data_IF_139880137483
#
_entry.id   IF_139880137483
#
_cell.length_a   1.000
_cell.length_b   1.000
_cell.length_c   1.000
_cell.angle_alpha   90.00
_cell.angle_beta   90.00
_cell.angle_gamma   90.00
#
_symmetry.space_group_name_H-M   'P 1'
#
loop_
_entity.id
_entity.type
_entity.pdbx_description
1 polymer ?
#
# COMPACT_ATOMS: atom_id res chain seq x y z
N UNK A 1 -14.45 3.93 1.43
CA UNK A 1 -13.03 4.13 1.23
C UNK A 1 -12.15 2.91 0.75
N UNK A 2 -11.95 2.12 1.70
CA UNK A 2 -11.08 0.87 1.08
C UNK A 2 -11.56 0.54 0.10
N UNK A 3 -12.35 0.17 -0.86
CA UNK A 3 -12.60 0.07 -2.20
C UNK A 3 -12.06 0.97 -3.63
N UNK A 4 -11.89 2.29 -3.34
CA UNK A 4 -11.77 3.15 -4.13
C UNK A 4 -10.32 3.41 -4.11
N UNK A 5 -9.41 3.11 -2.39
CA UNK A 5 -7.94 3.13 -2.33
C UNK A 5 -7.49 2.26 -3.28
N UNK A 6 -8.24 0.71 -3.19
CA UNK A 6 -7.54 -0.18 -3.93
C UNK A 6 -8.04 -0.16 -6.06
N UNK A 7 -8.86 0.42 -6.06
CA UNK A 7 -9.31 0.23 -7.29
C UNK A 7 -7.98 1.29 -7.39
N UNK A 8 -7.91 2.49 -7.24
CA UNK A 8 -6.72 3.57 -7.50
C UNK A 8 -5.64 2.35 -7.54
N UNK A 9 -4.84 1.59 -6.46
CA UNK A 9 -3.86 1.22 -6.34
C UNK A 9 -3.77 0.11 -7.58
N UNK A 10 -4.61 -0.42 -8.27
CA UNK A 10 -4.82 -1.26 -9.80
C UNK A 10 -4.86 -0.71 -10.69
N UNK A 11 -4.97 0.36 -10.65
CA UNK A 11 -5.06 1.75 -12.28
C UNK A 11 -3.82 2.01 -11.61
N UNK A 12 -3.10 2.46 -10.97
CA UNK A 12 -1.47 2.79 -11.19
C UNK A 12 0.02 1.61 -11.15
N UNK A 13 -1.13 0.57 -10.74
CA UNK A 13 -0.02 -0.88 -10.87
C UNK A 13 -0.67 -0.71 -12.93
N UNK A 14 -1.23 -0.73 -13.31
CA UNK A 14 -1.72 -0.89 -14.52
C UNK A 14 -0.74 0.40 -15.73
N UNK A 15 -0.91 0.99 -14.97
CA UNK A 15 -0.23 2.23 -15.94
C UNK A 15 1.56 2.32 -15.18
N UNK A 16 2.41 1.36 -14.54
CA UNK A 16 3.39 1.16 -14.32
C UNK A 16 3.74 2.76 -13.44
N UNK A 17 3.00 2.83 -12.04
CA UNK A 17 3.27 3.75 -11.63
C UNK A 17 3.63 3.41 -9.87
N UNK A 18 4.28 2.82 -9.94
CA UNK A 18 5.04 1.77 -9.06
C UNK A 18 4.98 2.45 -7.55
N UNK A 19 5.60 3.22 -7.67
CA UNK A 19 5.87 4.20 -5.86
C UNK A 19 4.52 4.62 -5.37
N UNK A 20 3.51 5.24 -6.60
CA UNK A 20 1.90 5.57 -6.24
C UNK A 20 0.79 4.58 -5.57
N UNK A 21 1.59 3.64 -6.04
CA UNK A 21 0.82 2.17 -5.66
C UNK A 21 1.62 1.57 -4.50
N UNK A 22 2.70 1.62 -4.61
CA UNK A 22 3.14 1.13 -3.29
C UNK A 22 2.80 2.17 -1.87
N UNK A 23 3.10 3.04 -1.88
CA UNK A 23 3.23 4.01 -1.18
C UNK A 23 1.70 3.91 -0.36
N UNK A 24 0.38 3.94 -1.33
CA UNK A 24 -0.85 4.14 -1.32
C UNK A 24 -0.93 2.81 -0.81
N UNK A 25 -0.67 1.42 -0.97
CA UNK A 25 -0.79 0.06 -0.67
C UNK A 25 -0.56 -0.33 0.99
N UNK A 26 0.77 0.75 1.03
CA UNK A 26 1.49 0.30 2.49
C UNK A 26 0.54 1.21 3.41
N UNK A 27 -0.43 2.16 2.97
CA UNK A 27 -1.40 2.51 4.37
C UNK A 27 -2.95 1.71 4.43
N UNK A 28 -2.85 0.61 3.76
CA UNK A 28 -4.21 -0.16 3.80
C UNK A 28 -3.84 -0.83 5.74
N UNK A 29 -3.18 -1.37 5.87
CA UNK A 29 -2.81 -2.03 7.45
C UNK A 29 -2.65 -1.33 7.82
N UNK A 30 -2.42 0.31 8.02
CA UNK A 30 -3.34 0.93 9.48
C UNK A 30 -4.60 0.99 9.08
N UNK A 31 -5.40 1.35 7.73
CA UNK A 31 -6.90 1.69 7.83
C UNK A 31 -7.65 0.37 8.61
N UNK A 32 -6.99 -1.00 8.33
CA UNK A 32 -7.51 -2.13 8.49
C UNK A 32 -7.15 -2.33 9.88
N UNK A 33 -5.90 -2.04 10.31
CA UNK A 33 -5.82 -2.46 11.92
C UNK A 33 -6.53 -1.17 12.74
N UNK A 34 -6.41 0.25 12.18
CA UNK A 34 -7.27 0.82 13.36
C UNK A 34 -8.82 0.35 13.23
N UNK A 35 -9.40 -0.06 12.24
CA UNK A 35 -11.15 -0.98 12.07
C UNK A 35 -10.75 -2.05 13.23
N UNK A 36 -9.70 -3.11 13.24
CA UNK A 36 -10.51 -4.73 13.99
C UNK A 36 -9.43 -4.11 15.40
N UNK A 37 -8.57 -2.94 15.98
CA UNK A 37 -8.23 -2.60 16.84
C UNK A 37 -8.81 -1.28 17.23
N UNK A 38 -9.90 -1.00 17.57
CA UNK A 38 -10.13 0.22 17.89
C UNK A 38 -9.48 1.48 19.02
N UNK A 39 -9.07 0.08 20.01
CA UNK A 39 -9.18 0.59 21.38
C UNK A 39 -7.57 0.40 21.66
N UNK A 40 -6.41 0.14 20.88
CA UNK A 40 -5.37 -0.09 20.47
C UNK A 40 -4.78 1.39 20.47
N UNK A 41 -4.04 2.10 21.12
CA UNK A 41 -3.61 3.60 21.32
C UNK A 41 -2.55 3.64 19.97
N UNK A 42 -1.27 2.42 19.78
CA UNK A 42 -0.31 2.59 18.93
C UNK A 42 -0.83 2.13 17.93
N UNK A 43 -0.37 3.18 16.45
CA UNK A 43 -0.67 3.10 15.13
C UNK A 43 0.27 2.12 14.48
N UNK A 44 1.39 1.96 14.94
CA UNK A 44 2.13 1.02 14.99
C UNK A 44 2.08 -0.28 15.81
N UNK A 45 1.14 -0.49 16.37
CA UNK A 45 0.88 -2.09 16.84
C UNK A 45 -0.19 -2.55 16.02
N UNK A 46 -1.38 -1.39 16.19
CA UNK A 46 -2.87 -1.73 15.13
C UNK A 46 -2.10 -2.16 13.63
N UNK A 47 -0.81 -1.79 13.26
CA UNK A 47 -0.50 -1.96 11.17
C UNK A 47 0.66 -3.08 11.99
N UNK A 48 1.42 -3.48 12.82
CA UNK A 48 1.87 -4.98 12.59
C UNK A 48 1.24 -6.29 13.33
N UNK A 49 0.47 -5.80 13.93
CA UNK A 49 -0.64 -7.44 14.44
C UNK A 49 -1.67 -6.94 13.60
N UNK A 50 -2.27 -6.25 12.51
CA UNK A 50 -3.43 -6.69 11.71
C UNK A 50 -2.53 -7.38 10.40
N UNK A 51 -1.31 -6.58 10.06
CA UNK A 51 -0.47 -7.21 8.83
C UNK A 51 -0.28 -8.75 9.23
N UNK A 52 0.45 -9.18 10.35
CA UNK A 52 0.95 -10.51 10.54
C UNK A 52 -0.17 -11.24 10.68
N UNK A 53 -1.40 -11.19 11.12
CA UNK A 53 -2.40 -12.10 11.28
C UNK A 53 -3.28 -11.88 9.71
N UNK A 54 -3.11 -11.04 9.26
CA UNK A 54 -3.65 -11.43 7.93
C UNK A 54 -2.81 -11.72 6.60
N UNK A 55 -1.94 -11.44 6.65
CA UNK A 55 -0.78 -11.34 5.24
C UNK A 55 0.81 -12.01 5.98
N UNK A 56 1.31 -11.88 6.78
CA UNK A 56 2.48 -11.78 7.45
C UNK A 56 2.50 -13.29 7.71
N UNK A 57 1.78 -13.93 8.16
CA UNK A 57 1.89 -15.73 8.45
C UNK A 57 1.86 -16.23 7.67
N UNK A 58 1.54 -15.64 6.37
CA UNK A 58 1.58 -16.56 4.94
C UNK A 58 2.80 -16.64 4.23
N UNK A 59 3.57 -15.57 4.59
CA UNK A 59 5.17 -14.88 3.95
C UNK A 59 6.13 -15.49 4.79
N UNK A 60 5.91 -16.56 6.38
CA UNK A 60 6.77 -17.24 6.36
C UNK A 60 7.11 -18.47 5.64
N UNK A 61 8.35 -18.89 5.47
CA UNK A 61 8.27 -20.42 5.07
C UNK A 61 7.78 -21.42 5.92
N UNK A 62 7.04 -22.29 5.48
CA UNK A 62 6.14 -22.97 6.51
C UNK A 62 6.63 -24.63 7.17
N UNK A 63 8.14 -24.35 6.21
CA UNK A 63 9.39 -25.64 6.19
C UNK A 63 10.59 -25.55 6.25
N UNK A 64 10.60 -24.37 7.10
CA UNK A 64 11.73 -23.91 8.04
C UNK A 64 12.49 -25.35 8.70
N UNK A 65 13.38 -25.75 8.25
CA UNK A 65 14.58 -26.68 7.98
C UNK A 65 15.80 -26.24 8.86
N UNK A 66 16.23 -25.21 8.42
CA UNK A 66 17.82 -24.06 8.91
C UNK A 66 17.42 -23.56 10.62
N UNK A 67 18.05 -23.90 11.48
CA UNK A 67 18.40 -23.25 12.91
C UNK A 67 18.18 -21.60 12.71
N UNK A 68 18.70 -21.47 11.51
CA UNK A 68 18.44 -19.22 11.06
C UNK A 68 17.22 -19.46 10.53
N UNK A 69 16.45 -18.21 10.84
CA UNK A 69 14.94 -18.50 9.86
C UNK A 69 15.33 -17.48 8.80
N UNK A 70 14.62 -17.62 7.49
CA UNK A 70 14.37 -16.98 6.36
C UNK A 70 14.07 -15.71 6.27
N UNK A 71 14.68 -14.47 5.69
CA UNK A 71 14.19 -13.16 5.25
C UNK A 71 13.00 -13.35 5.37
N UNK A 72 11.78 -12.69 5.78
CA UNK A 72 10.27 -12.97 5.19
C UNK A 72 9.68 -11.33 5.58
N UNK A 73 8.90 -10.72 4.68
CA UNK A 73 8.07 -9.79 4.87
C UNK A 73 6.67 -10.07 6.01
N UNK A 74 7.83 -9.63 7.30
CA UNK A 74 6.85 -9.76 8.72
C UNK A 74 6.38 -8.16 8.76
N UNK A 75 5.71 -7.91 9.82
CA UNK A 75 4.55 -6.70 9.61
C UNK A 75 5.74 -5.36 10.61
N UNK A 76 6.90 -5.88 10.87
CA UNK A 76 7.49 -5.07 11.20
C UNK A 76 8.53 -4.24 10.49
N UNK A 77 8.79 -5.30 9.18
CA UNK A 77 9.24 -5.13 7.84
C UNK A 77 8.74 -4.81 7.10
N UNK A 78 7.92 -4.26 7.19
CA UNK A 78 6.87 -3.91 6.42
C UNK A 78 6.11 -2.50 7.03
N UNK A 79 6.27 -2.59 7.99
CA UNK A 79 5.92 -1.57 8.80
C UNK A 79 7.68 -0.06 8.60
N UNK A 80 8.60 -0.83 8.72
CA UNK A 80 9.30 -0.14 8.49
C UNK A 80 9.54 0.56 6.91
N UNK A 81 9.15 -0.15 5.86
CA UNK A 81 9.42 0.50 4.80
C UNK A 81 8.29 1.06 4.75
N UNK A 82 7.04 1.35 5.20
CA UNK A 82 6.14 2.28 5.16
C UNK A 82 6.33 3.63 5.68
N UNK A 83 7.11 3.47 7.08
CA UNK A 83 7.91 4.78 7.44
C UNK A 83 8.86 5.24 6.63
N UNK A 84 9.72 4.05 6.41
CA UNK A 84 11.40 4.85 5.71
C UNK A 84 10.66 5.67 3.83
N UNK A 85 9.98 5.03 3.04
CA UNK A 85 9.24 5.39 2.04
C UNK A 85 8.29 6.93 1.93
N UNK A 86 7.42 7.09 3.06
CA UNK A 86 6.38 7.80 3.24
C UNK A 86 6.91 9.04 4.05
N UNK A 87 8.07 9.02 5.01
CA UNK A 87 8.47 9.91 5.87
C UNK A 87 9.62 10.39 5.56
N UNK A 88 10.81 9.60 4.89
CA UNK A 88 11.83 9.71 4.43
C UNK A 88 12.35 10.04 3.04
N UNK A 89 11.06 9.77 2.00
CA UNK A 89 11.16 8.96 0.83
C UNK A 89 12.94 8.41 0.90
N UNK A 90 13.25 7.07 1.46
CA UNK A 90 14.11 6.26 1.64
C UNK A 90 13.36 4.86 1.57
N UNK A 91 13.42 4.24 0.12
CA UNK A 91 12.15 2.84 0.31
C UNK A 91 13.31 1.73 0.70
N UNK A 92 13.82 1.90 1.76
CA UNK A 92 14.86 1.10 2.11
C UNK A 92 13.97 0.01 3.71
N UNK A 93 14.58 -0.53 4.70
CA UNK A 93 14.37 -1.50 5.77
C UNK A 93 14.99 -1.09 6.51
N UNK A 94 14.93 -0.20 7.74
CA UNK A 94 15.54 0.25 8.78
C UNK A 94 15.70 -0.91 9.87
N UNK A 95 16.87 -1.49 9.88
CA UNK A 95 17.33 -2.48 10.76
C UNK A 95 17.43 -2.25 12.22
N UNK A 96 18.23 -0.55 12.43
CA UNK A 96 18.04 -0.25 13.67
C UNK A 96 16.63 -0.55 14.62
N UNK A 97 15.48 -0.17 13.55
CA UNK A 97 14.04 -0.49 14.56
C UNK A 97 13.33 -1.85 14.14
N UNK A 98 14.48 -2.80 13.63
CA UNK A 98 13.96 -4.72 13.22
C UNK A 98 14.85 -4.98 14.45
N UNK A 99 16.39 -4.71 15.16
CA UNK A 99 16.73 -5.10 15.77
C UNK A 99 16.30 -5.07 17.74
N UNK A 100 15.56 -4.15 17.78
CA UNK A 100 14.90 -3.99 18.93
C UNK A 100 14.13 -5.02 19.40
N UNK A 101 13.84 -6.28 17.78
CA UNK A 101 12.42 -6.70 18.63
C UNK A 101 12.97 -8.61 18.60
N UNK A 102 14.06 -8.59 17.42
CA UNK A 102 14.52 -10.13 17.06
C UNK A 102 15.47 -10.13 16.12
N UNK A 103 16.83 -10.40 16.38
CA UNK A 103 17.64 -10.34 15.27
C UNK A 103 17.22 -11.35 13.72
N UNK A 104 16.45 -12.16 13.80
CA UNK A 104 15.70 -13.01 13.10
C UNK A 104 15.44 -12.09 12.12
N UNK A 105 15.09 -10.71 12.06
CA UNK A 105 14.20 -10.13 11.32
C UNK A 105 15.08 -9.12 10.13
N UNK A 106 16.65 -9.25 10.95
CA UNK A 106 17.38 -8.47 10.32
C UNK A 106 17.36 -8.40 8.52
N UNK A 107 17.61 -7.47 7.44
CA UNK A 107 17.68 -7.36 6.06
C UNK A 107 19.03 -6.89 5.32
N UNK A 108 20.02 -7.00 6.03
CA UNK A 108 21.34 -6.32 5.28
C UNK A 108 21.26 -5.68 3.62
N UNK A 109 20.81 -6.62 2.78
CA UNK A 109 20.22 -5.86 1.58
C UNK A 109 18.74 -6.07 1.18
N UNK A 110 18.10 -4.77 1.06
CA UNK A 110 16.24 -4.59 0.92
C UNK A 110 16.49 -4.11 -0.73
N UNK A 111 16.01 -5.10 -1.38
CA UNK A 111 15.95 -4.52 -2.82
C UNK A 111 13.95 -4.77 -3.40
N UNK A 112 13.83 -3.43 -3.84
CA UNK A 112 12.62 -3.02 -4.63
C UNK A 112 12.55 -3.52 -6.14
N UNK A 113 12.23 -4.61 -6.73
CA UNK A 113 11.83 -4.51 -7.57
C UNK A 113 10.47 -4.47 -8.41
N UNK A 114 10.76 -3.75 -9.70
CA UNK A 114 9.78 -3.63 -10.42
C UNK A 114 9.57 -4.26 -12.03
N UNK A 115 8.41 -4.37 -12.31
CA UNK A 115 8.33 -5.94 -12.89
C UNK A 115 7.23 -5.19 -13.70
N UNK A 116 6.83 -5.54 -15.29
CA UNK A 116 5.63 -4.96 -15.89
C UNK A 116 4.69 -5.81 -15.52
N UNK A 117 2.80 -5.43 -16.13
CA UNK A 117 2.20 -6.58 -15.84
C UNK A 117 2.33 -7.91 -16.82
N UNK A 118 1.76 -9.17 -16.08
CA UNK A 118 2.32 -10.22 -16.79
C UNK A 118 1.01 -10.92 -17.72
N UNK A 119 1.15 -11.67 -18.17
CA UNK A 119 -0.57 -12.20 -18.75
C UNK A 119 -1.38 -12.98 -17.48
N UNK A 120 -0.69 -13.91 -16.60
CA UNK A 120 -1.32 -14.23 -15.80
C UNK A 120 -0.96 -13.86 -14.20
N UNK A 121 -0.33 -12.59 -14.09
CA UNK A 121 -0.07 -11.61 -13.38
C UNK A 121 0.51 -12.67 -11.50
N UNK A 122 1.16 -13.11 -11.86
CA UNK A 122 2.34 -14.14 -11.03
C UNK A 122 3.67 -13.83 -10.96
N UNK A 123 3.85 -12.83 -9.92
CA UNK A 123 4.90 -12.26 -9.34
C UNK A 123 5.84 -13.17 -8.14
N UNK A 124 7.09 -13.31 -7.81
CA UNK A 124 7.59 -13.60 -6.83
C UNK A 124 8.63 -13.04 -6.21
N UNK A 125 8.79 -13.03 -5.09
CA UNK A 125 9.80 -12.33 -4.15
C UNK A 125 11.27 -13.11 -4.08
N UNK A 126 12.24 -12.89 -3.63
CA UNK A 126 13.19 -13.82 -3.60
C UNK A 126 14.07 -13.79 -1.95
N UNK A 127 14.30 -14.50 -1.44
CA UNK A 127 15.23 -14.33 -0.12
C UNK A 127 16.66 -15.20 -0.06
N UNK A 128 17.40 -14.40 0.98
CA UNK A 128 19.11 -15.14 0.67
C UNK A 128 19.47 -15.10 2.51
N UNK A 129 20.30 -16.37 2.52
CA UNK A 129 21.13 -15.95 3.30
C UNK A 129 22.39 -16.57 2.83
N UNK A 130 23.27 -15.77 2.89
CA UNK A 130 24.70 -16.13 2.24
C UNK A 130 25.75 -15.74 3.37
N UNK A 131 26.74 -16.45 3.25
CA UNK A 131 27.81 -16.56 3.92
C UNK A 131 29.06 -16.39 3.07
N UNK A 132 29.71 -15.47 2.94
CA UNK A 132 30.47 -15.54 1.77
C UNK A 132 31.96 -14.69 2.36
N UNK A 133 33.53 -15.18 2.33
CA UNK A 133 34.40 -14.43 2.61
C UNK A 133 33.99 -13.80 4.34
N UNK A 134 33.26 -14.66 5.38
CA UNK A 134 32.68 -14.55 6.51
C UNK A 134 32.37 -13.46 6.97
N UNK A 135 31.35 -13.32 5.85
CA UNK A 135 30.72 -12.21 6.42
C UNK A 135 29.50 -12.37 6.06
N UNK A 136 28.66 -13.11 6.78
CA UNK A 136 26.97 -12.83 7.13
C UNK A 136 26.44 -11.77 6.57
N UNK A 137 25.10 -12.47 5.37
CA UNK A 137 24.16 -11.34 4.93
C UNK A 137 23.06 -11.79 4.39
N UNK A 138 22.39 -11.35 4.80
CA UNK A 138 20.58 -11.63 4.93
C UNK A 138 19.97 -10.84 3.99
N UNK A 139 19.67 -10.90 2.60
CA UNK A 139 19.04 -10.47 1.75
C UNK A 139 17.76 -10.42 1.22
N UNK A 140 16.56 -9.41 1.17
CA UNK A 140 15.11 -9.46 0.54
C UNK A 140 14.97 -8.85 -1.04
N UNK A 141 14.47 -9.50 -2.21
CA UNK A 141 14.28 -8.65 -3.23
C UNK A 141 12.08 -8.84 -3.14
N UNK A 142 12.07 -7.91 -2.67
CA UNK A 142 9.76 -7.58 -2.53
C UNK A 142 9.79 -7.33 -4.22
N UNK A 143 8.77 -7.71 -5.02
CA UNK A 143 8.28 -7.50 -5.92
C UNK A 143 7.42 -6.22 -5.47
N UNK A 144 7.06 -5.05 -6.01
CA UNK A 144 6.14 -4.06 -5.57
C UNK A 144 4.49 -4.75 -5.67
N UNK A 145 4.73 -5.32 -7.27
CA UNK A 145 3.20 -5.87 -7.94
C UNK A 145 2.81 -6.31 -6.83
N UNK A 146 3.67 -7.71 -6.60
CA UNK A 146 3.35 -9.15 -5.81
C UNK A 146 2.50 -8.38 -4.65
N UNK A 147 3.37 -7.37 -3.54
CA UNK A 147 2.98 -6.67 -2.25
C UNK A 147 1.73 -6.20 -2.54
N UNK A 148 1.56 -5.20 -3.27
CA UNK A 148 0.33 -4.44 -3.58
C UNK A 148 -0.80 -4.99 -3.67
N UNK A 149 -0.55 -6.00 -4.81
CA UNK A 149 -1.95 -7.22 -5.31
C UNK A 149 -2.52 -7.89 -3.95
N UNK A 150 -1.38 -8.21 -3.06
CA UNK A 150 -1.45 -9.27 -1.84
C UNK A 150 -2.46 -8.61 -1.11
N UNK A 151 -2.04 -7.10 -0.66
CA UNK A 151 -2.58 -5.72 0.20
C UNK A 151 -3.82 -5.51 -0.26
N UNK A 152 -3.90 -5.27 -1.55
CA UNK A 152 -5.76 -4.76 -2.06
C UNK A 152 -6.72 -6.36 -2.33
N UNK A 153 -6.27 -7.08 -2.03
CA UNK A 153 -7.08 -8.70 -2.03
C UNK A 153 -7.16 -8.85 -0.51
N UNK A 154 -6.24 -8.68 -0.16
CA UNK A 154 -6.46 -8.77 2.06
C UNK A 154 -7.10 -7.82 2.39
N UNK A 155 -7.06 -6.71 2.16
CA UNK A 155 -7.64 -5.53 2.53
C UNK A 155 -9.18 -5.20 2.14
N UNK A 156 -9.37 -5.52 0.69
CA UNK A 156 -11.03 -5.83 -0.09
C UNK A 156 -11.88 -6.89 0.64
N UNK A 157 -11.00 -8.03 0.82
CA UNK A 157 -11.88 -9.25 1.59
C UNK A 157 -11.92 -8.67 2.86
N UNK A 158 -10.95 -8.10 3.81
CA UNK A 158 -11.03 -7.91 5.03
C UNK A 158 -12.63 -6.91 5.01
N UNK A 159 -12.21 -5.67 4.48
CA UNK A 159 -13.34 -4.44 4.28
C UNK A 159 -14.65 -5.40 4.22
N UNK A 160 -14.69 -6.13 3.01
CA UNK A 160 -16.33 -6.47 2.73
C UNK A 160 -16.76 -7.49 4.19
N UNK A 161 -16.16 -8.46 4.68
CA UNK A 161 -16.00 -9.20 5.66
C UNK A 161 -16.74 -8.87 6.93
N UNK A 162 -16.01 -7.12 6.99
CA UNK A 162 -16.16 -6.88 8.64
C UNK A 162 -16.60 -5.21 8.48
N UNK A 163 -17.59 -4.71 7.53
CA UNK A 163 -18.14 -3.42 7.06
C UNK A 163 -18.27 -2.60 8.56
N UNK A 164 -18.95 -3.54 9.41
CA UNK A 164 -19.50 -2.78 10.65
C UNK A 164 -18.62 -2.25 11.43
N UNK A 165 -17.12 -2.57 11.23
CA UNK A 165 -16.04 -1.93 12.09
C UNK A 165 -15.73 -0.51 11.29
N UNK A 166 -15.71 -0.76 9.93
CA UNK A 166 -15.37 0.91 9.47
C UNK A 166 -16.21 2.13 9.73
N UNK A 167 -15.80 3.13 10.45
CA UNK A 167 -16.77 4.22 10.32
C UNK A 167 -15.69 5.53 9.72
N UNK A 168 -16.63 5.70 8.57
CA UNK A 168 -16.30 7.20 7.56
C UNK A 168 -16.72 8.31 7.80
N UNK A 169 -16.26 9.33 8.37
CA UNK A 169 -17.20 10.42 8.23
C UNK A 169 -16.42 11.81 7.56
N UNK A 170 -17.27 11.39 6.03
CA UNK A 170 -16.97 12.04 4.85
C UNK A 170 -17.53 12.02 3.91
N UNK A 171 -17.80 13.24 3.23
CA UNK A 171 -18.62 12.81 1.75
C UNK A 171 -17.81 13.24 0.46
N UNK A 172 -18.08 12.42 -0.63
CA UNK A 172 -17.16 12.78 -1.64
C UNK A 172 -17.99 13.02 -2.84
N UNK A 173 -17.65 14.58 -3.38
CA UNK A 173 -18.62 14.82 -4.17
C UNK A 173 -17.70 15.05 -5.89
N UNK A 174 -18.28 13.91 -6.48
CA UNK A 174 -17.66 13.89 -7.61
C UNK A 174 -18.42 15.21 -8.83
N UNK A 175 -17.77 16.54 -9.04
CA UNK A 175 -18.59 17.36 -9.70
C UNK A 175 -18.92 17.31 -10.80
N UNK A 176 -17.82 16.59 -11.50
CA UNK A 176 -18.20 16.24 -13.16
C UNK A 176 -19.24 15.25 -13.80
N UNK A 177 -19.46 14.21 -12.71
CA UNK A 177 -20.84 13.28 -12.81
C UNK A 177 -21.76 14.23 -12.19
N UNK A 178 -21.23 15.07 -10.89
CA UNK A 178 -22.93 15.66 -10.50
C UNK A 178 -22.77 16.58 -11.46
N UNK A 179 -22.45 17.59 -12.31
CA UNK A 179 -22.73 18.61 -13.59
C UNK A 179 -22.70 18.04 -14.83
N UNK A 180 -22.70 16.36 -15.19
CA UNK A 180 -23.35 15.87 -16.41
C UNK A 180 -24.08 15.87 -17.13
N UNK A 181 -25.51 16.54 -16.14
CA UNK A 181 -26.94 16.83 -16.96
C UNK A 181 -26.82 18.08 -17.13
N UNK A 182 -25.87 18.76 -16.93
CA UNK A 182 -26.33 20.35 -16.89
C UNK A 182 -25.97 20.97 -18.65
N UNK A 183 -26.12 21.21 -19.08
CA UNK A 183 -26.14 21.91 -20.24
C UNK A 183 -24.57 22.88 -20.62
N UNK A 184 -23.96 22.39 -21.24
CA UNK A 184 -22.54 23.10 -21.22
C UNK A 184 -22.99 24.37 -22.05
N UNK A 185 -22.40 25.24 -21.14
CA UNK A 185 -22.36 26.60 -21.18
C UNK A 185 -21.83 26.78 -22.80
N UNK A 186 -22.80 27.44 -23.87
CA UNK A 186 -21.93 28.04 -24.65
C UNK A 186 -21.63 29.88 -24.40
N UNK A 187 -20.22 29.81 -24.56
CA UNK A 187 -19.70 30.27 -24.08
C UNK A 187 -19.47 31.98 -25.18
N UNK A 188 -20.00 31.64 -26.39
CA UNK A 188 -19.47 32.59 -27.26
C UNK A 188 -20.90 33.38 -27.33
N UNK A 189 -21.88 32.18 -27.21
CA UNK A 189 -23.26 32.52 -26.78
C UNK A 189 -23.77 33.59 -25.62
N UNK A 190 -23.01 33.30 -24.56
CA UNK A 190 -23.04 34.11 -23.37
C UNK A 190 -22.14 35.24 -23.35
N UNK A 191 -20.55 35.32 -23.83
CA UNK A 191 -20.10 36.37 -23.94
C UNK A 191 -20.89 37.60 -25.26
N UNK A 192 -21.46 37.01 -25.90
CA UNK A 192 -22.63 37.56 -26.77
C UNK A 192 -23.53 38.49 -26.12
N UNK A 193 -24.22 37.69 -25.41
CA UNK A 193 -25.17 38.31 -24.66
C UNK A 193 -24.44 39.61 -23.74
N UNK A 194 -23.90 39.39 -23.04
CA UNK A 194 -22.87 40.21 -22.16
C UNK A 194 -22.27 41.48 -22.83
N UNK A 195 -22.18 40.94 -23.74
CA UNK A 195 -21.82 42.59 -25.17
C UNK A 195 -22.66 42.95 -25.61
N UNK A 196 -24.06 42.66 -25.35
CA UNK A 196 -24.77 43.36 -25.73
C UNK A 196 -25.36 44.20 -25.16
N UNK A 197 -25.02 45.79 -25.82
CA UNK A 197 -25.70 47.16 -24.62
C UNK A 197 -26.79 47.44 -24.83
N UNK A 198 -28.02 47.08 -24.73
CA UNK A 198 -29.02 47.05 -25.08
C UNK A 198 -29.43 46.03 -23.10
N UNK A 199 -28.14 45.64 -22.85
CA UNK A 199 -28.89 44.60 -21.42
C UNK A 199 -28.23 45.77 -20.08
N UNK A 200 -28.59 47.41 -20.65
CA UNK A 200 -27.88 47.99 -19.14
C UNK A 200 -29.01 49.04 -19.10
N UNK A 201 -30.10 48.76 -20.11
CA UNK A 201 -31.31 49.38 -19.69
C UNK A 201 -31.91 48.94 -18.83
#
# INVERSE_FOLDING_TARGET
MVQRIVDDIRVALNHDLYFVALSTALTLPDICGKAEYPNETSSKKRYIDWYNKEIGYYEKNPNQTNEEEMPYLSGNVIYSLRCSLLHEGNPNVDNVQLTRKNDSLLIDHFVLKVEKKKDFDIYSDSSGISDIFGQHRREYTMSIRRVCLIMCCVAEKYYKDNKEKFQFNYEILDWDKATEHLPRIDMEAFMRALADPDLSK
#
